data_IF_471604618600
#
_entry.id   IF_471604618600
#
_cell.length_a   1.000
_cell.length_b   1.000
_cell.length_c   1.000
_cell.angle_alpha   90.00
_cell.angle_beta   90.00
_cell.angle_gamma   90.00
#
_symmetry.space_group_name_H-M   'P 1'
#
loop_
_entity.id
_entity.type
_entity.pdbx_description
1 polymer ?
#
# COMPACT_ATOMS: atom_id res chain seq x y z
N UNK A 1 18.73 56.75 49.87
CA UNK A 1 17.57 56.06 49.72
C UNK A 1 16.56 56.05 48.63
N UNK A 2 16.44 54.58 47.94
CA UNK A 2 16.40 54.35 46.49
C UNK A 2 16.46 53.37 46.25
N UNK A 3 15.74 51.93 46.49
CA UNK A 3 15.16 50.45 47.10
C UNK A 3 15.67 50.00 45.82
N UNK A 4 16.18 48.66 46.28
CA UNK A 4 16.40 47.91 45.33
C UNK A 4 15.28 46.89 44.62
N UNK A 5 15.18 47.06 43.42
CA UNK A 5 14.26 46.35 42.04
C UNK A 5 15.19 45.09 41.76
N UNK A 6 14.67 43.81 42.50
CA UNK A 6 15.21 42.53 42.30
C UNK A 6 14.75 41.83 40.78
N UNK A 7 15.41 42.01 40.04
CA UNK A 7 15.58 41.84 38.59
C UNK A 7 15.48 39.92 38.48
N UNK A 8 14.49 38.83 38.74
CA UNK A 8 14.81 37.59 38.79
C UNK A 8 14.97 37.28 37.21
N UNK A 9 15.41 35.95 37.22
CA UNK A 9 15.69 35.62 35.23
C UNK A 9 14.33 35.87 34.98
N UNK A 10 14.11 35.80 33.38
CA UNK A 10 13.44 36.25 32.52
C UNK A 10 12.52 34.23 32.51
N UNK A 11 11.57 34.47 32.23
CA UNK A 11 11.25 32.89 31.70
C UNK A 11 11.36 32.67 30.45
N UNK A 12 12.02 31.79 30.19
CA UNK A 12 12.38 31.01 28.86
C UNK A 12 10.99 30.91 28.32
N UNK A 13 11.33 31.43 26.68
CA UNK A 13 10.06 31.02 25.78
C UNK A 13 9.66 29.74 25.54
N UNK A 14 8.72 29.13 26.04
CA UNK A 14 7.64 27.99 26.15
C UNK A 14 8.31 27.59 24.74
N UNK A 15 9.40 26.47 24.40
CA UNK A 15 9.03 26.05 23.02
C UNK A 15 8.06 25.21 22.94
N UNK A 16 7.01 25.62 21.97
CA UNK A 16 6.08 24.86 21.55
C UNK A 16 6.14 23.53 20.71
N UNK A 17 6.17 22.58 22.11
CA UNK A 17 6.05 21.45 21.27
C UNK A 17 5.47 21.01 20.00
N UNK A 18 6.18 21.30 18.32
CA UNK A 18 5.39 20.71 17.38
C UNK A 18 5.14 19.61 17.66
N UNK A 19 3.62 19.37 18.01
CA UNK A 19 3.15 17.94 17.77
C UNK A 19 3.40 17.90 16.20
N UNK A 20 3.78 16.90 15.32
CA UNK A 20 3.26 16.61 14.05
C UNK A 20 1.67 16.97 13.71
N UNK A 21 1.31 18.18 12.88
CA UNK A 21 0.19 18.25 12.72
C UNK A 21 -0.73 16.96 12.22
N UNK A 22 -1.39 16.93 12.88
CA UNK A 22 -2.16 15.57 12.38
C UNK A 22 -2.86 16.10 10.85
N UNK A 23 -2.30 15.75 10.03
CA UNK A 23 -2.56 16.01 8.74
C UNK A 23 -4.11 15.06 8.94
N UNK A 24 -5.77 15.80 9.42
CA UNK A 24 -6.53 15.16 9.39
C UNK A 24 -7.11 15.02 7.72
N UNK A 25 -6.28 13.33 7.19
CA UNK A 25 -7.12 12.90 6.36
C UNK A 25 -8.71 13.01 6.32
N UNK A 26 -9.29 13.66 5.97
CA UNK A 26 -10.85 13.73 5.82
C UNK A 26 -11.16 12.88 4.82
N UNK A 27 -11.54 11.79 5.87
CA UNK A 27 -12.15 10.07 4.56
C UNK A 27 -13.45 10.66 3.66
N UNK A 28 -13.04 10.48 2.39
CA UNK A 28 -13.69 10.52 0.99
C UNK A 28 -15.40 10.60 1.78
N UNK A 29 -16.16 11.66 1.07
CA UNK A 29 -17.37 11.68 1.73
C UNK A 29 -18.19 10.68 2.18
N UNK A 30 -17.87 9.21 0.99
CA UNK A 30 -18.39 8.28 1.36
C UNK A 30 -18.46 7.46 2.79
N UNK A 31 -18.02 8.03 3.58
CA UNK A 31 -17.23 7.44 5.12
C UNK A 31 -17.99 7.70 6.12
N UNK A 32 -18.40 9.28 5.87
CA UNK A 32 -18.90 10.36 6.72
C UNK A 32 -19.92 9.39 7.32
N UNK A 33 -20.71 8.85 7.36
CA UNK A 33 -22.52 7.93 7.11
C UNK A 33 -21.87 6.73 8.28
N UNK A 34 -20.75 6.69 8.69
CA UNK A 34 -20.18 5.55 9.86
C UNK A 34 -19.75 6.50 10.65
N UNK A 35 -20.65 6.82 11.79
CA UNK A 35 -19.93 7.14 12.88
C UNK A 35 -19.43 6.73 13.84
N UNK A 36 -18.04 5.94 13.58
CA UNK A 36 -17.43 5.44 14.50
C UNK A 36 -15.88 5.77 14.13
N UNK A 37 -15.32 6.52 15.32
CA UNK A 37 -14.05 6.55 15.41
C UNK A 37 -12.79 5.78 15.49
N UNK A 38 -12.24 5.40 14.00
CA UNK A 38 -11.18 4.00 14.61
C UNK A 38 -10.14 4.38 14.60
N UNK A 39 -9.57 3.70 16.11
CA UNK A 39 -7.94 4.12 15.98
C UNK A 39 -7.01 3.21 15.45
N UNK A 40 -7.59 2.57 15.15
CA UNK A 40 -6.03 1.41 14.22
C UNK A 40 -7.00 1.36 12.97
N UNK A 41 -5.98 1.24 11.69
CA UNK A 41 -6.16 1.15 10.68
C UNK A 41 -6.25 -0.37 10.60
N UNK A 42 -5.46 -0.98 10.85
CA UNK A 42 -5.82 -2.68 10.78
C UNK A 42 -7.03 -3.25 11.07
N UNK A 43 -7.76 -2.73 12.25
CA UNK A 43 -9.19 -2.73 12.47
C UNK A 43 -10.28 -2.96 11.57
N UNK A 44 -9.80 -1.60 10.70
CA UNK A 44 -10.69 -1.44 9.01
C UNK A 44 -10.27 -2.92 8.12
N UNK A 45 -9.03 -3.33 7.74
CA UNK A 45 -8.79 -3.53 6.92
C UNK A 45 -8.44 -4.99 7.34
N UNK A 46 -9.01 -5.05 8.53
CA UNK A 46 -9.52 -6.59 8.77
C UNK A 46 -11.56 -6.51 8.67
N UNK A 47 -12.18 -5.53 9.15
CA UNK A 47 -13.41 -5.61 8.87
C UNK A 47 -13.75 -5.51 7.43
N UNK A 48 -13.08 -4.56 6.68
CA UNK A 48 -12.87 -4.61 4.91
C UNK A 48 -13.04 -6.19 4.53
N UNK A 49 -11.79 -7.00 5.07
CA UNK A 49 -11.79 -8.36 4.73
C UNK A 49 -12.73 -9.27 5.08
N UNK A 50 -13.90 -8.67 6.14
CA UNK A 50 -14.46 -9.66 6.84
C UNK A 50 -15.96 -9.11 6.12
N UNK A 51 -16.34 -8.06 5.73
CA UNK A 51 -17.37 -7.18 5.36
C UNK A 51 -17.34 -7.96 3.53
N UNK A 52 -16.14 -7.83 2.72
CA UNK A 52 -16.05 -8.92 2.02
C UNK A 52 -16.20 -10.23 1.83
N UNK A 53 -16.71 -11.02 2.81
CA UNK A 53 -16.78 -12.19 2.74
C UNK A 53 -17.35 -12.91 1.86
N UNK A 54 -16.91 -13.44 0.94
CA UNK A 54 -17.47 -14.97 -0.30
C UNK A 54 -17.68 -14.57 -1.18
N UNK A 55 -18.55 -13.43 -1.51
CA UNK A 55 -18.71 -12.70 -2.66
C UNK A 55 -17.86 -12.34 -3.76
N UNK A 56 -16.80 -11.63 -3.10
CA UNK A 56 -15.17 -11.78 -3.75
C UNK A 56 -14.35 -13.28 -3.82
N UNK A 57 -15.24 -14.00 -3.92
CA UNK A 57 -14.28 -15.24 -3.80
C UNK A 57 -15.05 -15.99 -5.25
N UNK A 58 -16.16 -15.94 -5.72
CA UNK A 58 -16.50 -15.89 -7.16
C UNK A 58 -16.12 -14.43 -8.06
N UNK A 59 -14.94 -13.66 -7.14
CA UNK A 59 -13.96 -12.75 -7.74
C UNK A 59 -13.25 -12.42 -8.52
N UNK A 60 -12.78 -11.38 -9.17
CA UNK A 60 -12.62 -10.86 -10.30
C UNK A 60 -11.62 -11.92 -10.69
N UNK A 61 -11.74 -12.76 -12.05
CA UNK A 61 -10.92 -14.15 -12.62
C UNK A 61 -9.45 -13.10 -13.45
N UNK A 62 -9.88 -12.15 -13.55
CA UNK A 62 -8.20 -11.10 -14.44
C UNK A 62 -7.88 -11.00 -13.13
N UNK A 63 -8.18 -10.50 -12.00
CA UNK A 63 -6.92 -10.41 -10.56
C UNK A 63 -5.97 -11.51 -10.38
N UNK A 64 -7.29 -13.02 -10.67
CA UNK A 64 -6.85 -14.47 -10.22
C UNK A 64 -5.85 -14.55 -11.19
N UNK A 65 -6.02 -14.64 -12.53
CA UNK A 65 -5.13 -14.84 -13.54
C UNK A 65 -3.77 -14.02 -13.66
N UNK A 66 -4.00 -13.15 -13.16
CA UNK A 66 -2.93 -12.31 -13.07
C UNK A 66 -1.91 -12.73 -11.87
N UNK A 67 -2.38 -12.78 -10.37
CA UNK A 67 -2.08 -13.42 -9.15
C UNK A 67 -0.94 -14.77 -10.30
N UNK A 68 -2.00 -15.53 -10.64
CA UNK A 68 -1.76 -17.06 -11.04
C UNK A 68 -0.33 -17.10 -12.09
N UNK A 69 -0.73 -16.60 -12.93
CA UNK A 69 0.58 -16.12 -14.82
C UNK A 69 1.52 -15.64 -13.68
N UNK A 70 1.62 -14.71 -12.95
CA UNK A 70 2.76 -14.19 -12.38
C UNK A 70 3.65 -14.74 -11.44
N UNK A 71 2.65 -15.93 -10.46
CA UNK A 71 3.60 -16.97 -9.59
C UNK A 71 3.99 -18.12 -10.50
N UNK A 72 3.14 -18.26 -11.76
CA UNK A 72 3.76 -19.47 -12.37
C UNK A 72 4.92 -19.33 -13.58
N UNK A 73 5.35 -18.06 -13.66
CA UNK A 73 6.77 -17.59 -14.43
C UNK A 73 7.58 -17.15 -13.71
N UNK A 74 7.83 -17.68 -12.27
CA UNK A 74 9.08 -17.15 -11.58
C UNK A 74 9.59 -18.40 -12.03
N UNK A 75 11.27 -17.77 -11.42
CA UNK A 75 12.17 -16.77 -11.18
C UNK A 75 12.19 -15.72 -12.34
N UNK A 76 12.25 -14.26 -11.49
CA UNK A 76 12.18 -12.84 -12.53
C UNK A 76 13.62 -12.25 -12.11
N UNK A 77 14.48 -11.25 -12.65
CA UNK A 77 15.54 -10.88 -12.77
C UNK A 77 15.50 -10.18 -11.27
N UNK A 78 16.79 -10.30 -10.73
CA UNK A 78 16.55 -9.90 -9.25
C UNK A 78 16.16 -10.68 -7.94
N UNK A 79 15.76 -11.66 -8.56
CA UNK A 79 15.06 -12.61 -7.19
C UNK A 79 15.87 -13.15 -6.12
N UNK A 80 15.99 -12.99 -5.20
CA UNK A 80 16.50 -13.97 -4.19
C UNK A 80 17.03 -14.99 -4.80
N UNK A 81 17.93 -15.91 -4.39
CA UNK A 81 18.47 -17.45 -4.75
C UNK A 81 17.68 -18.33 -4.13
N UNK A 82 16.78 -18.08 -3.02
CA UNK A 82 15.67 -19.25 -2.52
C UNK A 82 14.46 -18.69 -2.93
N UNK A 83 14.04 -18.04 -3.64
CA UNK A 83 12.87 -17.12 -4.01
C UNK A 83 11.62 -18.48 -4.41
N UNK A 84 11.57 -19.44 -5.12
CA UNK A 84 11.30 -20.56 -4.47
C UNK A 84 10.80 -21.56 -3.60
N UNK A 85 11.41 -21.21 -2.53
CA UNK A 85 10.92 -21.78 -1.10
C UNK A 85 10.29 -20.91 -0.50
N UNK A 86 9.76 -19.69 -1.08
CA UNK A 86 8.41 -18.66 -0.31
C UNK A 86 7.23 -19.64 -0.09
N UNK A 87 6.97 -19.68 0.87
CA UNK A 87 5.90 -20.20 1.42
C UNK A 87 5.07 -18.98 1.43
N UNK A 88 4.27 -19.14 0.09
CA UNK A 88 2.55 -18.42 -0.11
C UNK A 88 2.42 -17.18 -1.30
N UNK A 89 1.86 -17.07 -1.22
CA UNK A 89 1.42 -16.65 -2.58
C UNK A 89 1.90 -15.21 -2.87
N UNK A 90 3.10 -15.07 -3.79
CA UNK A 90 4.21 -13.73 -4.03
C UNK A 90 3.12 -12.63 -4.23
N UNK A 91 2.56 -12.84 -5.25
CA UNK A 91 1.58 -12.13 -5.86
C UNK A 91 0.39 -11.68 -5.37
N UNK A 92 -0.04 -10.21 -5.32
CA UNK A 92 -1.11 -9.81 -5.10
C UNK A 92 -1.71 -8.97 -5.62
N UNK A 93 -3.20 -8.89 -6.63
CA UNK A 93 -3.17 -7.63 -6.98
C UNK A 93 -4.49 -7.18 -6.98
N UNK A 94 -4.78 -5.75 -7.53
CA UNK A 94 -6.06 -5.01 -6.47
C UNK A 94 -6.50 -3.70 -7.60
N UNK A 95 -7.72 -3.90 -7.85
CA UNK A 95 -7.66 -2.88 -8.72
C UNK A 95 -8.11 -1.66 -8.59
N UNK A 96 -8.01 -0.32 -9.15
CA UNK A 96 -7.51 0.95 -8.49
C UNK A 96 -7.80 1.38 -9.75
N UNK A 97 -9.01 2.21 -10.18
CA UNK A 97 -9.84 2.94 -11.07
C UNK A 97 -9.08 2.50 -12.37
N UNK A 98 -8.77 2.73 -13.30
CA UNK A 98 -8.45 2.43 -14.42
C UNK A 98 -6.97 1.21 -14.62
N UNK A 99 -6.90 1.21 -13.33
CA UNK A 99 -5.43 0.57 -13.30
C UNK A 99 -5.45 -1.16 -12.23
N UNK A 100 -4.92 -1.87 -12.54
CA UNK A 100 -4.42 -2.64 -11.38
C UNK A 100 -3.08 -2.39 -10.49
N UNK A 101 -2.90 -2.70 -8.94
CA UNK A 101 -1.53 -2.34 -9.29
C UNK A 101 -1.27 -3.83 -8.38
N UNK A 102 -0.26 -4.55 -8.86
CA UNK A 102 -0.20 -5.79 -8.60
C UNK A 102 1.43 -5.41 -7.50
N UNK A 103 1.37 -6.20 -6.34
CA UNK A 103 2.21 -6.26 -5.34
C UNK A 103 3.29 -7.89 -5.31
N UNK A 104 4.04 -7.56 -5.04
CA UNK A 104 5.36 -8.62 -5.50
C UNK A 104 5.78 -8.60 -3.51
N UNK A 105 5.48 -9.56 -2.88
CA UNK A 105 5.60 -9.52 -1.49
C UNK A 105 7.34 -9.56 -1.45
N UNK A 106 7.96 -10.72 -2.47
CA UNK A 106 9.29 -11.04 -2.34
C UNK A 106 9.94 -9.86 -2.89
N UNK A 107 9.53 -8.52 -3.37
CA UNK A 107 10.54 -7.63 -3.80
C UNK A 107 10.21 -6.20 -3.17
N UNK A 108 9.22 -6.07 -2.25
CA UNK A 108 8.45 -5.05 -1.39
C UNK A 108 8.01 -4.21 -2.34
N UNK A 109 7.51 -4.79 -3.83
CA UNK A 109 6.67 -3.19 -4.61
C UNK A 109 5.56 -3.51 -5.24
N UNK A 110 5.09 -2.27 -5.27
CA UNK A 110 3.98 -2.11 -6.19
C UNK A 110 3.88 -1.80 -7.45
N UNK A 111 3.19 -2.44 -8.39
CA UNK A 111 3.71 -1.99 -10.18
C UNK A 111 2.32 -2.06 -10.60
N UNK A 112 2.04 -0.49 -11.19
CA UNK A 112 0.60 -0.68 -11.77
C UNK A 112 1.06 -1.18 -12.94
N UNK A 113 -0.17 -1.64 -13.24
CA UNK A 113 -0.08 -1.70 -14.90
C UNK A 113 -1.68 -1.60 -15.10
N UNK A 114 -1.80 -1.09 -16.94
CA UNK A 114 -3.08 -0.12 -17.37
C UNK A 114 -4.28 -1.69 -17.47
N UNK A 115 -5.79 -1.11 -17.22
CA UNK A 115 -6.32 -2.32 -17.22
C UNK A 115 -7.15 -2.66 -18.53
N UNK A 116 -6.44 -1.21 -19.56
CA UNK A 116 -6.31 -1.92 -21.28
C UNK A 116 -4.82 -2.62 -21.52
N UNK A 117 -4.36 -2.44 -21.07
CA UNK A 117 -2.86 -3.84 -21.50
C UNK A 117 -3.59 -5.15 -20.57
N UNK A 118 -3.97 -5.28 -19.52
CA UNK A 118 -4.49 -6.27 -18.92
C UNK A 118 -5.72 -7.02 -19.94
N UNK A 119 -6.41 -6.44 -20.26
CA UNK A 119 -7.46 -7.02 -21.30
C UNK A 119 -6.66 -7.68 -22.87
N UNK A 120 -5.56 -6.75 -23.43
CA UNK A 120 -5.65 -7.18 -24.32
C UNK A 120 -5.08 -8.28 -24.71
N UNK A 121 -5.50 -9.63 -25.13
CA UNK A 121 -5.01 -10.92 -25.31
C UNK A 121 -3.52 -10.85 -25.75
N UNK A 122 -3.06 -10.16 -26.34
CA UNK A 122 -1.52 -10.05 -27.00
C UNK A 122 -0.26 -9.80 -25.95
N UNK A 123 -1.17 -9.67 -24.80
CA UNK A 123 -0.18 -8.92 -23.62
C UNK A 123 0.58 -9.83 -22.96
N UNK A 124 1.64 -10.07 -23.19
CA UNK A 124 2.66 -10.81 -22.45
C UNK A 124 3.42 -10.03 -21.06
N UNK A 125 2.02 -10.70 -19.80
CA UNK A 125 1.89 -10.35 -18.93
C UNK A 125 3.43 -10.80 -18.15
N UNK A 126 4.35 -12.06 -18.29
CA UNK A 126 5.30 -12.23 -17.72
C UNK A 126 6.62 -11.60 -17.89
N UNK A 127 6.39 -11.33 -19.68
CA UNK A 127 7.28 -10.36 -20.10
C UNK A 127 7.34 -8.76 -19.25
N UNK A 128 6.45 -8.09 -19.28
CA UNK A 128 5.94 -7.25 -18.75
C UNK A 128 6.80 -7.19 -17.92
N UNK A 129 6.55 -8.16 -16.43
CA UNK A 129 6.91 -8.15 -15.49
C UNK A 129 8.80 -7.89 -15.41
N UNK A 130 9.05 -8.99 -15.98
CA UNK A 130 10.49 -9.31 -16.04
C UNK A 130 11.53 -8.47 -16.96
N UNK A 131 10.50 -7.52 -17.19
CA UNK A 131 10.97 -6.19 -17.67
C UNK A 131 11.34 -5.16 -16.66
N UNK A 132 10.72 -5.09 -15.74
CA UNK A 132 10.54 -4.04 -14.84
C UNK A 132 11.48 -4.64 -13.59
N UNK A 133 11.54 -5.59 -13.46
CA UNK A 133 12.07 -5.99 -12.82
C UNK A 133 13.69 -5.96 -12.84
N UNK A 134 14.51 -6.08 -14.39
CA UNK A 134 15.40 -5.86 -14.73
C UNK A 134 15.98 -4.27 -14.64
N UNK A 135 14.87 -3.39 -15.14
CA UNK A 135 14.95 -1.94 -15.44
C UNK A 135 15.41 -1.19 -13.64
N UNK A 136 15.14 -2.29 -12.99
CA UNK A 136 14.75 -1.66 -11.35
C UNK A 136 16.02 -2.40 -10.93
N UNK A 137 16.84 -3.39 -11.68
CA UNK A 137 18.38 -3.64 -11.19
C UNK A 137 19.28 -3.59 -11.94
N UNK A 138 18.83 -2.53 -12.85
CA UNK A 138 20.51 -2.24 -13.35
C UNK A 138 20.46 -0.58 -12.65
#
# INVERSE_FOLDING_TARGET
>A
MSEDEDQGPEPLPKLLRHRPDHVILTAPAYFRQFSVGVTHIEKWVSLLAQMEGVRHRLGNTVIRKLEHFLEFMQPYPGDPLNVLQFHGPRFSATEYLDEFLVYDQVLDVSTPISAAAVYYPGFELGRWYATYCAERAG
#
